data_IF_787980757472
#
_entry.id   IF_787980757472
#
_cell.length_a   1.000
_cell.length_b   1.000
_cell.length_c   1.000
_cell.angle_alpha   90.00
_cell.angle_beta   90.00
_cell.angle_gamma   90.00
#
_symmetry.space_group_name_H-M   'P 1'
#
loop_
_entity.id
_entity.type
_entity.pdbx_description
1 polymer ?
#
# COMPACT_ATOMS: atom_id res chain seq x y z
N UNK A 1 -4.93 -5.17 -28.19
CA UNK A 1 -5.63 -4.07 -27.56
C UNK A 1 -5.03 -2.84 -26.60
N UNK A 2 -5.46 -1.65 -27.16
CA UNK A 2 -5.08 -0.61 -25.68
C UNK A 2 -6.06 -0.46 -24.67
N UNK A 3 -5.49 -0.18 -23.72
CA UNK A 3 -5.95 -0.04 -22.08
C UNK A 3 -5.52 1.26 -22.23
N UNK A 4 -6.58 2.41 -21.70
CA UNK A 4 -5.84 3.83 -20.87
C UNK A 4 -6.05 3.61 -19.54
N UNK A 5 -5.42 4.23 -18.70
CA UNK A 5 -5.63 4.27 -17.70
C UNK A 5 -5.50 5.90 -17.32
N UNK A 6 -6.30 6.56 -16.64
CA UNK A 6 -6.87 7.95 -16.03
C UNK A 6 -6.64 7.85 -14.57
N UNK A 7 -5.85 9.36 -13.74
CA UNK A 7 -6.16 9.71 -12.24
C UNK A 7 -5.94 11.23 -12.27
N UNK A 8 -7.05 11.35 -11.18
CA UNK A 8 -6.97 13.00 -10.59
C UNK A 8 -6.90 12.78 -9.47
N UNK A 9 -6.45 14.03 -8.66
CA UNK A 9 -7.05 14.20 -7.40
C UNK A 9 -7.75 15.19 -7.32
N UNK A 10 -8.81 15.13 -6.23
CA UNK A 10 -10.09 15.94 -6.23
C UNK A 10 -10.00 17.41 -6.49
N UNK A 11 -8.76 18.09 -6.89
CA UNK A 11 -8.59 19.84 -6.93
C UNK A 11 -7.73 19.59 -8.49
N UNK A 12 -7.75 18.52 -8.65
CA UNK A 12 -7.24 18.18 -10.43
C UNK A 12 -9.02 18.64 -11.72
N UNK A 13 -9.06 19.24 -12.31
CA UNK A 13 -9.82 19.35 -13.35
C UNK A 13 -9.93 18.85 -14.23
N UNK A 14 -8.86 18.28 -14.68
CA UNK A 14 -8.29 17.08 -15.77
C UNK A 14 -8.84 16.71 -16.32
N UNK A 15 -9.41 15.41 -15.50
CA UNK A 15 -9.57 14.24 -15.96
C UNK A 15 -10.28 14.12 -17.61
N UNK A 16 -10.71 15.07 -17.58
CA UNK A 16 -11.26 14.56 -19.39
C UNK A 16 -10.17 14.62 -20.65
N UNK A 17 -9.22 15.66 -20.45
CA UNK A 17 -7.94 16.07 -21.17
C UNK A 17 -7.27 14.75 -21.15
N UNK A 18 -6.82 14.06 -19.78
CA UNK A 18 -6.32 12.96 -19.82
C UNK A 18 -7.10 11.81 -20.50
N UNK A 19 -8.84 11.78 -20.71
CA UNK A 19 -8.95 10.65 -21.36
C UNK A 19 -8.99 11.05 -22.69
N UNK A 20 -9.75 11.91 -22.83
CA UNK A 20 -9.12 12.68 -24.45
C UNK A 20 -8.20 12.34 -25.07
N UNK A 21 -6.98 12.42 -24.44
CA UNK A 21 -5.47 11.92 -24.73
C UNK A 21 -5.24 11.03 -25.05
N UNK A 22 -5.59 10.08 -23.84
CA UNK A 22 -5.55 8.83 -24.12
C UNK A 22 -6.51 7.77 -25.36
N UNK A 23 -7.67 8.98 -26.01
CA UNK A 23 -8.57 8.17 -26.37
C UNK A 23 -7.79 8.73 -28.20
N UNK A 24 -7.57 9.74 -28.23
CA UNK A 24 -6.48 10.31 -29.78
C UNK A 24 -5.32 9.35 -29.77
N UNK A 25 -4.58 8.59 -28.64
CA UNK A 25 -3.70 7.50 -28.97
C UNK A 25 -4.07 5.73 -29.11
N UNK A 26 -5.78 6.14 -29.18
CA UNK A 26 -5.92 4.37 -29.75
C UNK A 26 -5.94 3.57 -28.42
N UNK A 27 -6.51 4.51 -27.56
CA UNK A 27 -7.05 3.58 -26.40
C UNK A 27 -8.97 3.03 -26.35
N UNK A 28 -8.91 2.14 -26.48
CA UNK A 28 -10.18 1.49 -27.41
C UNK A 28 -10.95 1.14 -25.52
N UNK A 29 -10.63 1.10 -24.33
CA UNK A 29 -11.31 0.95 -23.27
C UNK A 29 -10.12 1.89 -22.14
N UNK A 30 -11.26 3.00 -21.43
CA UNK A 30 -10.22 3.30 -20.49
C UNK A 30 -10.69 3.22 -19.08
N UNK A 31 -9.92 3.34 -18.12
CA UNK A 31 -10.80 3.25 -16.48
C UNK A 31 -10.24 4.26 -16.26
N UNK A 32 -10.52 4.93 -14.89
CA UNK A 32 -10.13 6.09 -14.11
C UNK A 32 -10.75 5.57 -12.76
N UNK A 33 -9.39 6.31 -11.51
CA UNK A 33 -10.08 6.98 -10.54
C UNK A 33 -10.07 8.01 -9.69
N UNK A 34 -10.66 8.65 -9.10
CA UNK A 34 -11.06 9.94 -8.57
C UNK A 34 -10.20 9.95 -7.13
N UNK A 35 -9.25 10.07 -7.09
CA UNK A 35 -8.72 10.04 -5.22
C UNK A 35 -9.22 11.49 -4.73
N UNK A 36 -10.24 10.51 -3.93
CA UNK A 36 -10.69 11.63 -2.94
C UNK A 36 -10.27 11.16 -1.19
N UNK A 37 -9.14 12.01 -0.62
CA UNK A 37 -9.27 12.87 0.49
C UNK A 37 -8.10 10.60 1.17
N UNK A 38 -8.62 10.59 2.28
CA UNK A 38 -7.69 9.88 2.79
C UNK A 38 -7.45 8.47 2.23
N UNK A 39 -8.55 8.11 2.01
CA UNK A 39 -8.84 6.73 0.84
C UNK A 39 -8.71 6.81 -0.52
N UNK A 40 -7.74 5.99 -0.86
CA UNK A 40 -7.49 5.91 -2.36
C UNK A 40 -7.73 4.34 -2.53
N UNK A 41 -8.96 4.44 -2.90
CA UNK A 41 -9.51 3.14 -3.35
C UNK A 41 -9.39 3.20 -4.82
N UNK A 42 -8.29 2.76 -5.51
CA UNK A 42 -8.21 2.36 -6.36
C UNK A 42 -8.64 1.59 -7.65
N UNK A 43 -10.47 1.77 -7.05
CA UNK A 43 -11.09 0.29 -7.83
C UNK A 43 -11.30 0.25 -9.54
N UNK A 44 -10.85 1.51 -10.36
CA UNK A 44 -10.44 1.33 -12.01
C UNK A 44 -9.18 1.14 -11.73
N UNK A 45 -8.27 0.80 -11.26
CA UNK A 45 -7.27 0.35 -11.09
C UNK A 45 -7.18 -1.51 -11.10
N UNK A 46 -7.92 -1.55 -10.34
CA UNK A 46 -8.31 -3.28 -9.79
C UNK A 46 -9.11 -4.18 -10.85
N UNK A 47 -10.21 -3.17 -11.72
CA UNK A 47 -10.54 -3.21 -12.32
C UNK A 47 -10.12 -3.59 -13.74
N UNK A 48 -9.20 -2.43 -14.38
CA UNK A 48 -8.41 -2.66 -15.05
C UNK A 48 -7.16 -3.98 -15.31
N UNK A 49 -6.83 -3.90 -14.06
CA UNK A 49 -5.80 -5.24 -13.85
C UNK A 49 -6.91 -6.63 -14.26
N UNK A 50 -8.13 -7.10 -13.91
CA UNK A 50 -8.82 -7.97 -13.73
C UNK A 50 -9.18 -8.13 -15.42
N UNK A 51 -9.63 -7.15 -16.16
CA UNK A 51 -9.52 -6.80 -17.61
C UNK A 51 -8.28 -7.48 -18.08
N UNK A 52 -7.18 -7.05 -17.96
CA UNK A 52 -6.22 -7.11 -19.25
C UNK A 52 -6.00 -8.83 -19.41
N UNK A 53 -5.74 -8.69 -20.82
CA UNK A 53 -5.19 -9.80 -21.53
C UNK A 53 -3.53 -9.87 -21.56
N UNK A 54 -3.18 -10.86 -22.04
CA UNK A 54 -2.06 -11.21 -22.95
C UNK A 54 -1.47 -10.78 -24.03
N UNK A 55 -1.16 -9.42 -24.42
CA UNK A 55 -0.69 -8.64 -25.56
C UNK A 55 -1.49 -7.71 -25.63
N UNK A 56 -2.15 -6.84 -24.20
CA UNK A 56 -2.20 -5.59 -24.18
C UNK A 56 -1.50 -4.98 -23.71
N UNK A 57 -1.65 -3.23 -24.38
CA UNK A 57 -0.80 -2.75 -23.67
C UNK A 57 -2.02 -1.43 -22.87
N UNK A 58 -1.24 -1.06 -21.96
CA UNK A 58 -1.64 -0.10 -20.64
C UNK A 58 -0.84 0.99 -21.51
N UNK A 59 -1.65 1.97 -21.43
CA UNK A 59 -1.33 3.38 -21.97
C UNK A 59 -2.09 4.04 -20.52
N UNK A 60 -1.07 5.38 -19.97
CA UNK A 60 -1.12 6.48 -18.99
C UNK A 60 -0.61 7.65 -20.12
N UNK A 61 -1.58 8.78 -19.65
CA UNK A 61 -0.44 10.33 -19.96
C UNK A 61 0.42 10.13 -19.02
N UNK A 62 1.07 10.21 -17.87
CA UNK A 62 2.12 10.21 -16.92
C UNK A 62 2.14 8.80 -16.52
N UNK A 63 3.25 8.58 -15.97
CA UNK A 63 3.62 7.63 -14.98
C UNK A 63 2.88 7.64 -13.70
N UNK A 64 3.31 8.96 -13.18
CA UNK A 64 2.56 9.05 -11.74
C UNK A 64 1.29 9.23 -11.52
N UNK A 65 0.58 9.11 -12.77
CA UNK A 65 -1.33 8.82 -12.95
C UNK A 65 -1.73 6.76 -12.35
N UNK A 66 -0.33 6.29 -12.67
CA UNK A 66 -0.60 5.14 -12.51
C UNK A 66 0.36 4.20 -10.97
N UNK A 67 1.50 5.13 -10.90
CA UNK A 67 2.54 4.51 -10.04
C UNK A 67 2.47 5.66 -9.11
N UNK A 68 2.90 5.44 -7.45
CA UNK A 68 2.73 5.48 -6.18
C UNK A 68 4.43 5.91 -6.07
N UNK A 69 4.61 5.24 -6.03
CA UNK A 69 6.58 5.22 -6.02
C UNK A 69 7.31 4.43 -6.67
N UNK A 70 8.49 4.40 -6.78
CA UNK A 70 9.40 3.58 -7.39
C UNK A 70 9.13 1.76 -7.19
N UNK A 71 8.74 1.49 -5.74
CA UNK A 71 8.44 -0.19 -5.57
C UNK A 71 7.35 -0.13 -5.93
N UNK A 72 6.10 0.66 -6.37
CA UNK A 72 5.11 -0.10 -6.22
C UNK A 72 4.89 0.27 -8.24
N UNK A 73 6.51 0.99 -8.61
CA UNK A 73 6.25 0.80 -10.46
C UNK A 73 6.73 -0.76 -10.37
N UNK A 74 7.62 -0.81 -9.73
CA UNK A 74 8.72 -2.76 -10.02
C UNK A 74 7.23 -3.48 -9.99
N UNK A 75 6.47 -3.52 -9.04
CA UNK A 75 5.35 -4.27 -8.26
C UNK A 75 4.62 -4.84 -9.60
N UNK A 76 4.28 -3.18 -10.05
CA UNK A 76 3.73 -3.42 -11.34
C UNK A 76 3.41 -4.09 -12.66
N UNK A 77 4.85 -3.08 -12.68
CA UNK A 77 5.59 -3.41 -14.03
C UNK A 77 5.94 -5.04 -13.99
N UNK A 78 6.54 -5.71 -13.29
CA UNK A 78 6.54 -7.39 -12.58
C UNK A 78 4.92 -7.78 -13.58
N UNK A 79 4.04 -7.37 -12.65
CA UNK A 79 2.61 -8.11 -12.37
C UNK A 79 2.46 -7.86 -13.83
N UNK A 80 2.50 -6.99 -14.43
CA UNK A 80 2.26 -6.68 -16.46
C UNK A 80 3.29 -7.94 -17.10
N UNK A 81 4.39 -7.74 -16.63
CA UNK A 81 5.31 -8.66 -17.23
C UNK A 81 4.52 -10.45 -17.10
N UNK A 82 4.60 -10.79 -16.16
CA UNK A 82 3.82 -11.85 -15.83
C UNK A 82 2.41 -12.35 -16.70
N UNK A 83 1.91 -11.51 -16.96
CA UNK A 83 0.32 -11.22 -17.68
C UNK A 83 0.75 -11.42 -19.25
N UNK A 84 2.16 -10.50 -19.72
CA UNK A 84 2.26 -10.27 -20.91
C UNK A 84 1.82 -9.39 -21.59
N UNK A 85 1.47 -8.34 -20.62
CA UNK A 85 1.15 -7.14 -20.65
C UNK A 85 1.90 -6.31 -21.05
N UNK A 86 1.65 -5.11 -22.08
CA UNK A 86 2.58 -3.91 -21.88
C UNK A 86 2.24 -2.66 -21.79
N UNK A 87 3.43 -1.61 -20.97
CA UNK A 87 3.41 -0.44 -20.72
C UNK A 87 3.49 0.41 -21.59
N UNK A 88 2.86 1.45 -21.58
CA UNK A 88 3.97 2.99 -22.38
C UNK A 88 3.07 4.07 -21.63
N UNK A 89 4.18 5.45 -21.40
CA UNK A 89 3.79 6.91 -21.00
C UNK A 89 3.45 7.46 -22.29
N UNK A 90 2.24 8.52 -22.85
CA UNK A 90 2.62 9.26 -23.71
C UNK A 90 3.41 9.87 -23.62
N UNK A 91 3.48 11.05 -22.27
CA UNK A 91 4.85 12.19 -21.93
C UNK A 91 5.81 11.44 -22.21
N UNK A 92 6.36 10.75 -21.60
CA UNK A 92 7.52 9.96 -21.05
C UNK A 92 8.06 8.27 -21.94
N UNK A 93 8.18 8.77 -23.62
CA UNK A 93 8.98 7.75 -23.88
C UNK A 93 9.66 6.91 -23.55
N UNK A 94 10.33 7.11 -21.91
CA UNK A 94 11.70 5.98 -21.65
C UNK A 94 10.51 4.87 -20.85
N UNK A 95 9.23 5.34 -20.59
CA UNK A 95 8.40 4.40 -20.25
C UNK A 95 7.80 3.36 -21.14
N UNK A 96 8.57 2.92 -21.41
CA UNK A 96 7.21 2.23 -22.81
C UNK A 96 8.18 1.09 -23.26
N UNK A 97 7.44 -0.01 -22.48
CA UNK A 97 8.04 -1.64 -22.67
C UNK A 97 7.97 -1.91 -24.24
N UNK A 98 7.23 -1.62 -25.31
CA UNK A 98 6.99 -2.04 -26.26
C UNK A 98 8.40 -1.48 -27.11
N UNK A 99 9.29 -0.81 -26.38
CA UNK A 99 10.46 -0.33 -26.86
C UNK A 99 11.80 -1.35 -26.20
N UNK A 100 12.78 -1.51 -27.15
CA UNK A 100 13.73 -2.09 -26.47
C UNK A 100 14.56 -0.91 -25.36
N UNK A 101 14.71 -0.21 -25.60
CA UNK A 101 14.84 1.02 -25.03
C UNK A 101 14.05 1.36 -23.59
N UNK A 102 13.24 1.20 -23.35
CA UNK A 102 12.09 1.25 -22.75
C UNK A 102 12.22 0.03 -21.37
N UNK A 103 12.04 -0.91 -22.28
CA UNK A 103 12.46 -2.17 -21.59
C UNK A 103 13.82 -2.42 -20.47
N UNK A 104 14.83 -2.16 -21.44
CA UNK A 104 16.21 -1.74 -20.21
C UNK A 104 16.01 -0.76 -19.73
N UNK A 105 15.11 0.59 -19.26
CA UNK A 105 15.58 1.32 -18.16
C UNK A 105 14.53 0.79 -17.30
N UNK A 106 13.64 -0.03 -17.31
CA UNK A 106 12.73 -0.52 -16.26
C UNK A 106 13.59 -1.05 -16.00
N UNK A 107 14.47 -2.31 -16.50
CA UNK A 107 15.15 -3.55 -16.17
C UNK A 107 15.92 -2.34 -14.77
N UNK A 108 16.83 -1.55 -15.40
CA UNK A 108 17.90 -0.17 -14.73
C UNK A 108 16.89 0.13 -13.20
N UNK A 109 15.45 0.33 -13.52
CA UNK A 109 15.03 0.73 -12.11
C UNK A 109 14.71 -0.26 -11.10
N UNK A 110 14.50 -1.92 -11.81
CA UNK A 110 14.12 -2.85 -11.12
C UNK A 110 15.66 -3.03 -10.11
N UNK A 111 16.33 -2.91 -10.72
CA UNK A 111 18.24 -3.31 -9.98
C UNK A 111 18.26 -2.03 -9.04
N UNK A 112 18.12 -0.96 -9.06
CA UNK A 112 18.06 0.24 -8.66
C UNK A 112 17.46 -0.26 -7.07
N UNK A 113 15.77 -0.14 -7.41
CA UNK A 113 15.04 -0.61 -6.27
C UNK A 113 15.15 -1.78 -5.68
N UNK A 114 16.10 -2.90 -6.06
CA UNK A 114 16.37 -4.29 -5.34
C UNK A 114 17.71 -3.53 -4.69
N UNK A 115 18.32 -2.65 -4.93
CA UNK A 115 19.63 -2.52 -4.45
C UNK A 115 18.95 -1.49 -3.05
N UNK A 116 18.27 -0.46 -3.39
CA UNK A 116 18.33 0.38 -2.18
C UNK A 116 17.32 -0.71 -1.28
N UNK A 117 16.44 -1.39 -1.35
CA UNK A 117 15.79 -2.64 -0.49
C UNK A 117 17.03 -3.45 0.33
N UNK A 118 18.22 -3.81 -0.13
CA UNK A 118 19.01 -4.74 0.10
C UNK A 118 19.86 -3.27 1.27
N UNK A 119 20.24 -2.68 0.96
CA UNK A 119 20.87 -1.71 1.68
C UNK A 119 20.20 -0.86 2.74
N UNK A 120 18.42 -1.11 2.70
CA UNK A 120 18.05 -0.83 4.00
C UNK A 120 17.81 -2.13 5.03
N UNK A 121 17.57 -3.43 4.45
CA UNK A 121 17.81 -5.24 4.79
C UNK A 121 19.43 -4.69 6.00
N UNK A 122 20.19 -4.70 5.44
CA UNK A 122 21.34 -4.38 5.85
C UNK A 122 21.86 -3.24 7.10
N UNK A 123 21.16 -2.14 6.80
CA UNK A 123 21.09 -0.93 8.11
C UNK A 123 20.33 -1.49 8.63
N UNK A 124 19.66 -2.33 8.78
CA UNK A 124 18.52 -2.77 9.81
C UNK A 124 18.79 -3.61 10.49
N UNK A 125 19.72 -5.10 9.67
CA UNK A 125 20.12 -6.05 10.50
C UNK A 125 21.57 -5.46 11.58
N UNK A 126 22.12 -3.95 11.12
CA UNK A 126 23.31 -4.15 11.84
C UNK A 126 22.69 -3.40 12.99
N UNK A 127 21.48 -2.38 12.85
CA UNK A 127 20.86 -1.25 14.05
C UNK A 127 20.45 -1.96 14.77
N UNK A 128 19.96 -3.86 14.34
CA UNK A 128 19.33 -4.69 15.50
C UNK A 128 20.64 -5.43 16.34
N UNK A 129 21.51 -5.69 16.02
CA UNK A 129 23.15 -6.10 16.30
C UNK A 129 23.79 -5.59 16.60
N UNK A 130 23.61 -4.25 16.61
CA UNK A 130 24.13 -2.85 17.61
C UNK A 130 23.34 -2.74 18.93
N UNK A 131 21.98 -3.15 18.78
CA UNK A 131 20.86 -2.94 19.84
C UNK A 131 20.94 -4.31 20.67
N UNK A 132 20.81 -5.12 20.20
CA UNK A 132 21.98 -6.90 20.74
C UNK A 132 22.69 -6.61 21.54
N UNK A 133 23.97 -6.04 21.41
CA UNK A 133 25.20 -5.41 21.97
C UNK A 133 24.92 -4.79 22.81
N UNK A 134 24.44 -3.54 22.94
CA UNK A 134 23.60 -2.87 24.03
C UNK A 134 22.61 -3.73 24.84
N UNK A 135 22.84 -5.11 24.93
CA UNK A 135 21.55 -5.25 25.70
C UNK A 135 20.25 -4.82 25.56
N UNK A 136 19.34 -4.15 24.56
CA UNK A 136 18.35 -3.94 24.73
C UNK A 136 17.36 -4.76 24.62
N UNK A 137 16.28 -4.70 24.86
CA UNK A 137 14.88 -5.75 24.97
C UNK A 137 14.86 -5.30 23.78
N UNK A 138 14.70 -5.88 22.70
CA UNK A 138 14.00 -5.63 21.36
C UNK A 138 12.53 -6.91 21.57
N UNK A 139 11.80 -6.21 20.53
CA UNK A 139 10.30 -6.63 20.28
C UNK A 139 9.00 -5.89 21.30
N UNK A 140 7.78 -6.25 21.40
CA UNK A 140 7.04 -5.71 22.03
C UNK A 140 6.87 -5.89 23.83
N UNK A 141 7.35 -4.70 24.42
CA UNK A 141 7.62 -4.52 25.45
C UNK A 141 6.58 -5.42 26.39
N UNK A 142 7.05 -5.97 27.55
CA UNK A 142 6.09 -7.28 27.90
C UNK A 142 5.68 -6.25 28.99
N UNK A 143 4.44 -7.25 29.21
CA UNK A 143 2.96 -6.02 30.20
C UNK A 143 2.12 -5.70 29.20
N UNK A 144 1.27 -5.15 30.25
CA UNK A 144 0.25 -4.51 29.72
C UNK A 144 0.76 -2.58 29.31
N UNK A 145 0.45 -2.26 27.94
CA UNK A 145 -0.04 -0.97 28.30
C UNK A 145 -0.44 -0.44 28.94
N UNK A 146 0.01 1.24 28.96
CA UNK A 146 -0.82 1.64 30.21
C UNK A 146 -2.21 1.99 29.50
N UNK A 147 -2.47 1.93 28.77
CA UNK A 147 -3.79 2.45 28.30
C UNK A 147 -4.80 1.27 28.58
N UNK A 148 -4.23 -0.17 28.28
CA UNK A 148 -4.44 -1.15 28.69
C UNK A 148 -4.93 -1.12 30.45
N UNK A 149 -4.18 -1.14 31.83
CA UNK A 149 -3.96 -1.26 32.44
C UNK A 149 -5.16 -0.04 33.22
N UNK A 150 -5.04 1.14 32.43
CA UNK A 150 -6.21 1.71 33.03
C UNK A 150 -7.63 1.36 32.61
N UNK A 151 -7.80 0.43 31.59
CA UNK A 151 -9.14 0.01 31.09
C UNK A 151 -9.33 -0.81 31.62
N UNK A 152 -8.24 -1.65 32.10
CA UNK A 152 -8.52 -2.86 33.44
C UNK A 152 -9.20 -2.04 34.66
N UNK A 153 -8.42 -1.20 35.51
CA UNK A 153 -8.64 -0.66 36.58
C UNK A 153 -10.50 -0.45 36.70
N UNK A 154 -10.60 -0.06 35.30
CA UNK A 154 -11.47 0.84 35.33
C UNK A 154 -12.99 -0.33 35.04
N UNK A 155 -12.55 -1.32 34.50
CA UNK A 155 -13.42 -2.41 34.55
C UNK A 155 -13.45 -3.45 35.64
N UNK A 156 -12.31 -3.21 36.57
CA UNK A 156 -12.15 -3.83 38.15
C UNK A 156 -13.20 -3.35 38.78
N UNK A 157 -13.10 -1.93 38.64
CA UNK A 157 -13.79 -0.64 39.59
C UNK A 157 -15.45 -1.41 39.34
N UNK A 158 -15.89 -2.01 37.89
CA UNK A 158 -16.95 -1.61 38.18
C UNK A 158 -17.64 -3.04 38.35
N UNK A 159 -16.96 -3.97 37.96
CA UNK A 159 -17.07 -5.71 39.02
C UNK A 159 -16.71 -5.58 40.32
N UNK A 160 -16.09 -4.99 40.66
CA UNK A 160 -15.97 -5.06 42.42
C UNK A 160 -16.89 -4.23 43.13
N UNK A 161 -17.22 -2.89 42.42
CA UNK A 161 -17.69 -2.17 43.72
C UNK A 161 -19.30 -1.79 43.08
N UNK A 162 -19.83 -2.36 41.98
CA UNK A 162 -21.07 -1.99 41.38
C UNK A 162 -22.08 -3.05 40.83
N UNK A 163 -20.97 -4.50 41.34
CA UNK A 163 -21.49 -5.88 41.02
C UNK A 163 -22.32 -6.37 39.52
N UNK A 164 -21.45 -5.45 38.52
CA UNK A 164 -21.50 -5.27 36.94
C UNK A 164 -21.01 -6.94 36.58
N UNK A 165 -21.53 -7.67 35.91
CA UNK A 165 -20.66 -8.92 35.24
C UNK A 165 -19.68 -8.31 34.62
N UNK A 166 -18.38 -9.42 34.64
CA UNK A 166 -17.24 -9.00 34.07
C UNK A 166 -17.30 -8.74 32.45
N UNK A 167 -18.31 -9.70 32.00
CA UNK A 167 -18.67 -9.14 30.61
C UNK A 167 -18.87 -7.69 30.36
N UNK A 168 -20.02 -7.24 31.04
CA UNK A 168 -20.63 -6.00 30.76
C UNK A 168 -19.03 -5.15 31.44
N UNK A 169 -18.95 -5.10 32.52
CA UNK A 169 -17.69 -4.20 32.82
C UNK A 169 -16.26 -4.30 31.84
N UNK A 170 -16.23 -5.73 31.24
CA UNK A 170 -15.22 -5.26 30.06
C UNK A 170 -15.22 -4.61 29.28
N UNK A 171 -17.01 -4.80 28.78
CA UNK A 171 -17.58 -4.10 27.29
C UNK A 171 -17.76 -2.76 27.46
N UNK A 172 -17.82 -2.48 28.26
CA UNK A 172 -18.07 -0.60 29.49
C UNK A 172 -16.34 -0.22 29.00
N UNK A 173 -15.72 -1.07 29.56
CA UNK A 173 -14.22 -0.03 29.68
C UNK A 173 -13.37 -0.52 28.40
N UNK A 174 -14.22 -1.06 27.37
CA UNK A 174 -13.09 -1.51 25.69
C UNK A 174 -12.28 -2.18 25.53
N UNK A 175 -12.49 -3.62 26.53
CA UNK A 175 -11.29 -4.45 27.00
C UNK A 175 -11.94 -6.07 26.37
N UNK A 176 -11.19 -6.69 26.09
CA UNK A 176 -11.57 -7.99 26.08
C UNK A 176 -11.61 -8.56 27.77
N UNK A 177 -12.34 -9.81 27.29
CA UNK A 177 -12.28 -10.92 28.99
C UNK A 177 -11.08 -11.65 28.45
N UNK A 178 -10.10 -12.18 27.65
CA UNK A 178 -8.80 -12.57 27.98
C UNK A 178 -8.00 -11.54 28.53
N UNK A 179 -7.96 -9.66 27.79
CA UNK A 179 -7.05 -8.98 28.35
C UNK A 179 -7.26 -8.80 29.85
N UNK A 180 -8.37 -8.68 30.09
CA UNK A 180 -8.78 -8.75 31.99
C UNK A 180 -8.40 -9.76 32.11
N UNK A 181 -8.30 -11.18 32.19
CA UNK A 181 -7.92 -11.96 33.11
C UNK A 181 -6.25 -11.88 32.95
N UNK A 182 -5.66 -11.74 31.91
CA UNK A 182 -3.89 -11.71 31.45
C UNK A 182 -3.34 -10.78 32.61
N UNK A 183 -4.25 -9.59 32.77
CA UNK A 183 -3.89 -8.70 33.46
C UNK A 183 -4.03 -8.79 34.52
N UNK A 184 -5.05 -9.60 35.10
CA UNK A 184 -5.63 -9.80 36.67
C UNK A 184 -4.71 -10.67 37.38
N UNK A 185 -3.90 -11.77 36.26
CA UNK A 185 -2.86 -12.85 36.66
C UNK A 185 -1.52 -12.03 37.16
N UNK A 186 -1.37 -10.67 36.49
CA UNK A 186 0.28 -10.66 36.72
C UNK A 186 0.21 -9.88 38.15
#
# INVERSE_FOLDING_TARGET
MTVGYARVSTSDQNIETQIELLKENGCERIFSDIASGVREDRNGLIEMLSYLRKGDIIMVYKTDRIFRSLKNMIDLIEKFNEKGVLFKSITEPAFDTTSANGKFIIQIFGAVAEFERNLISERTKSGLEGARKRKKLLGRPKGASKESLEKYQFAKHLYDNKGVSIDKACKQAGISKATFYRIDKC
#
